data_IF_278529548805
#
_entry.id   IF_278529548805
#
_cell.length_a   1.000
_cell.length_b   1.000
_cell.length_c   1.000
_cell.angle_alpha   90.00
_cell.angle_beta   90.00
_cell.angle_gamma   90.00
#
_symmetry.space_group_name_H-M   'P 1'
#
loop_
_entity.id
_entity.type
_entity.pdbx_description
1 polymer ?
#
# COMPACT_ATOMS: atom_id res chain seq x y z
N UNK A 1 -7.04 16.75 16.15
CA UNK A 1 -6.54 18.61 15.73
C UNK A 1 -5.10 18.87 15.45
N UNK A 2 -4.01 19.01 16.81
CA UNK A 2 -3.19 19.24 16.27
C UNK A 2 -2.08 18.49 14.79
N UNK A 3 -2.57 16.74 14.40
CA UNK A 3 -1.95 16.27 13.37
C UNK A 3 -2.82 16.56 11.84
N UNK A 4 -3.83 16.85 11.70
CA UNK A 4 -4.36 17.39 11.02
C UNK A 4 -4.18 18.61 10.34
N UNK A 5 -3.48 19.87 11.13
CA UNK A 5 -3.32 20.94 10.88
C UNK A 5 -2.77 21.07 9.59
N UNK A 6 -1.53 20.57 9.57
CA UNK A 6 -0.63 20.37 8.13
C UNK A 6 -1.77 20.39 6.73
N UNK A 7 -2.18 19.48 7.12
CA UNK A 7 -3.34 18.18 6.01
C UNK A 7 -4.38 19.19 5.69
N UNK A 8 -4.73 19.92 6.09
CA UNK A 8 -6.07 21.18 5.98
C UNK A 8 -5.08 22.56 5.53
N UNK A 9 -3.88 22.60 6.33
CA UNK A 9 -3.11 23.72 5.14
C UNK A 9 -3.18 23.20 3.42
N UNK A 10 -2.55 22.31 3.55
CA UNK A 10 -2.08 21.67 2.70
C UNK A 10 -3.10 21.49 1.41
N UNK A 11 -4.45 21.39 2.15
CA UNK A 11 -5.55 21.27 1.37
C UNK A 11 -6.43 22.73 0.83
N UNK A 12 -5.74 23.38 1.63
CA UNK A 12 -7.06 24.69 1.60
C UNK A 12 -5.68 25.21 -0.20
N UNK A 13 -4.02 24.75 -0.27
CA UNK A 13 -3.41 25.19 -0.84
C UNK A 13 -3.19 24.76 -2.41
N UNK A 14 -3.74 23.31 -2.30
CA UNK A 14 -3.90 22.38 -3.21
C UNK A 14 -5.30 22.68 -4.01
N UNK A 15 -6.11 22.96 -3.13
CA UNK A 15 -7.61 23.34 -3.62
C UNK A 15 -7.58 24.61 -4.23
N UNK A 16 -6.72 25.50 -3.82
CA UNK A 16 -6.53 27.09 -4.57
C UNK A 16 -5.89 26.49 -6.11
N UNK A 17 -4.77 26.11 -5.91
CA UNK A 17 -3.89 25.45 -7.07
C UNK A 17 -4.86 24.94 -8.21
N UNK A 18 -5.74 23.62 -7.92
CA UNK A 18 -6.72 23.56 -8.62
C UNK A 18 -7.79 24.38 -9.39
N UNK A 19 -8.43 25.07 -8.55
CA UNK A 19 -9.39 26.43 -8.68
C UNK A 19 -8.42 26.90 -9.81
N UNK A 20 -7.56 27.44 -9.68
CA UNK A 20 -6.75 28.62 -10.35
C UNK A 20 -6.53 27.76 -11.97
N UNK A 21 -6.18 26.07 -11.65
CA UNK A 21 -6.00 25.36 -13.34
C UNK A 21 -7.43 25.40 -13.83
N UNK A 22 -8.23 25.03 -13.27
CA UNK A 22 -9.45 24.88 -13.76
C UNK A 22 -10.46 25.98 -14.12
N UNK A 23 -9.99 27.82 -13.67
CA UNK A 23 -10.12 28.64 -14.01
C UNK A 23 -9.39 28.97 -15.54
N UNK A 24 -7.77 28.96 -15.69
CA UNK A 24 -7.28 28.80 -16.78
C UNK A 24 -7.47 28.18 -18.05
N UNK A 25 -8.11 27.09 -18.18
CA UNK A 25 -9.18 26.14 -19.18
C UNK A 25 -10.14 26.24 -19.09
N UNK A 26 -11.27 26.99 -18.44
CA UNK A 26 -12.53 26.71 -18.60
C UNK A 26 -13.20 28.31 -17.70
N UNK A 27 -12.72 29.21 -17.48
CA UNK A 27 -13.31 30.21 -16.97
C UNK A 27 -13.71 29.86 -15.31
N UNK A 28 -14.90 30.63 -14.86
CA UNK A 28 -15.54 30.03 -13.34
C UNK A 28 -16.47 29.01 -13.48
N UNK A 29 -17.51 28.24 -14.42
CA UNK A 29 -17.33 26.55 -15.06
C UNK A 29 -15.85 25.79 -14.68
N UNK A 30 -15.24 26.28 -15.02
CA UNK A 30 -13.64 25.10 -15.19
C UNK A 30 -13.45 24.93 -13.77
N UNK A 31 -13.31 26.65 -13.15
CA UNK A 31 -12.99 26.39 -11.65
C UNK A 31 -13.43 25.72 -10.64
N UNK A 32 -14.96 25.62 -10.57
CA UNK A 32 -15.89 25.20 -9.72
C UNK A 32 -16.27 23.31 -9.91
N UNK A 33 -15.41 22.80 -11.27
CA UNK A 33 -15.82 21.48 -11.49
C UNK A 33 -14.37 21.27 -10.87
N UNK A 34 -13.37 22.13 -11.24
CA UNK A 34 -12.07 21.13 -10.43
C UNK A 34 -12.22 21.30 -9.16
N UNK A 35 -12.53 22.27 -8.74
CA UNK A 35 -12.57 22.24 -7.12
C UNK A 35 -13.31 20.93 -6.74
N UNK A 36 -14.79 20.74 -7.04
CA UNK A 36 -15.49 19.67 -6.98
C UNK A 36 -14.97 18.21 -7.56
N UNK A 37 -13.77 17.94 -8.51
CA UNK A 37 -13.52 17.14 -8.66
C UNK A 37 -12.10 16.75 -7.97
N UNK A 38 -11.30 17.40 -7.87
CA UNK A 38 -10.63 17.25 -6.94
C UNK A 38 -10.79 16.91 -5.33
N UNK A 39 -12.19 17.59 -4.46
CA UNK A 39 -12.77 17.55 -3.33
C UNK A 39 -12.78 16.21 -3.48
N UNK A 40 -13.76 15.34 -4.15
CA UNK A 40 -14.33 13.83 -4.80
C UNK A 40 -13.08 12.83 -4.63
N UNK A 41 -11.92 13.44 -5.86
CA UNK A 41 -10.57 12.60 -5.34
C UNK A 41 -9.70 12.91 -4.37
N UNK A 42 -10.03 13.86 -3.32
CA UNK A 42 -9.43 13.64 -2.26
C UNK A 42 -10.21 12.73 -1.12
N UNK A 43 -11.36 13.12 -1.14
CA UNK A 43 -12.08 11.67 -0.52
C UNK A 43 -12.28 10.14 -0.96
N UNK A 44 -12.29 10.43 -2.08
CA UNK A 44 -12.15 8.79 -2.34
C UNK A 44 -10.61 8.20 -2.12
N UNK A 45 -9.73 9.01 -2.61
CA UNK A 45 -8.18 8.09 -1.95
C UNK A 45 -8.51 8.10 -0.68
N UNK A 46 -8.66 9.08 0.54
CA UNK A 46 -8.57 8.37 1.79
C UNK A 46 -9.62 7.53 2.18
N UNK A 47 -10.57 6.92 1.36
CA UNK A 47 -11.12 6.05 1.81
C UNK A 47 -10.42 4.78 1.28
N UNK A 48 -10.12 4.83 -0.01
CA UNK A 48 -9.29 3.73 -1.31
C UNK A 48 -8.21 3.32 -0.47
N UNK A 49 -7.60 4.19 0.57
CA UNK A 49 -6.01 4.25 1.65
C UNK A 49 -6.26 4.08 2.84
N UNK A 50 -7.20 3.74 3.36
CA UNK A 50 -7.78 3.76 4.68
C UNK A 50 -6.97 2.69 5.27
N UNK A 51 -6.97 1.05 5.08
CA UNK A 51 -6.48 0.41 5.12
C UNK A 51 -4.62 0.28 5.04
N UNK A 52 -4.39 0.75 3.97
CA UNK A 52 -2.85 1.47 3.81
C UNK A 52 -2.18 2.27 4.84
N UNK A 53 -3.24 3.06 5.63
CA UNK A 53 -2.64 3.58 6.60
C UNK A 53 -2.91 3.22 7.89
N UNK A 54 -3.71 2.11 8.01
CA UNK A 54 -3.43 1.11 9.54
C UNK A 54 -1.95 0.24 8.91
N UNK A 55 -1.75 -0.42 7.89
CA UNK A 55 -0.85 -1.04 7.79
C UNK A 55 0.24 -0.65 8.04
N UNK A 56 0.39 0.90 7.26
CA UNK A 56 1.83 1.60 7.88
C UNK A 56 1.67 1.94 8.97
N UNK A 57 0.99 2.12 10.15
CA UNK A 57 1.03 2.06 11.74
C UNK A 57 1.13 1.11 12.15
N UNK A 58 0.61 -0.41 11.77
CA UNK A 58 1.17 -1.39 12.38
C UNK A 58 2.55 -1.64 12.07
N UNK A 59 3.40 -1.39 11.26
CA UNK A 59 4.83 -1.49 10.77
C UNK A 59 5.89 -0.03 11.71
N UNK A 60 5.01 1.06 11.33
CA UNK A 60 6.12 2.07 12.02
C UNK A 60 6.09 2.20 13.61
N UNK A 61 4.98 1.66 14.63
CA UNK A 61 5.05 1.51 15.52
C UNK A 61 6.22 1.09 16.34
N UNK A 62 6.88 0.22 15.34
CA UNK A 62 8.05 -0.60 15.81
C UNK A 62 9.03 0.38 15.84
N UNK A 63 9.00 0.93 15.22
CA UNK A 63 10.09 1.64 14.43
C UNK A 63 10.95 3.12 15.55
N UNK A 64 12.61 3.24 15.48
CA UNK A 64 12.70 4.56 15.73
C UNK A 64 11.99 5.36 15.59
N UNK A 65 11.82 6.77 16.58
CA UNK A 65 11.84 8.39 16.07
C UNK A 65 12.25 8.96 14.46
N UNK A 66 13.61 8.54 14.00
CA UNK A 66 14.32 8.78 12.82
C UNK A 66 13.58 8.22 11.89
N UNK A 67 13.13 6.66 12.15
CA UNK A 67 13.07 6.10 10.96
C UNK A 67 11.17 6.61 10.59
N UNK A 68 10.66 6.92 11.69
CA UNK A 68 8.92 7.24 11.69
C UNK A 68 9.42 8.40 10.98
N UNK A 69 10.37 9.78 11.42
CA UNK A 69 9.96 11.26 10.84
C UNK A 69 10.67 10.91 9.51
N UNK A 70 11.49 10.06 9.09
CA UNK A 70 11.85 9.93 7.60
C UNK A 70 10.57 9.48 6.30
N UNK A 71 10.17 8.50 6.88
CA UNK A 71 8.45 7.83 6.50
C UNK A 71 7.74 9.12 6.50
N UNK A 72 7.61 9.65 7.63
CA UNK A 72 6.24 10.54 7.61
C UNK A 72 6.98 12.06 6.65
N UNK A 73 8.18 12.18 6.53
CA UNK A 73 8.68 13.09 5.57
C UNK A 73 8.65 12.59 3.91
N UNK A 74 9.89 12.52 3.85
CA UNK A 74 10.40 11.72 2.39
C UNK A 74 9.67 10.65 1.90
N UNK A 75 8.88 9.79 2.49
CA UNK A 75 8.07 9.11 2.34
C UNK A 75 6.68 9.54 2.23
N UNK A 76 6.26 10.45 2.22
CA UNK A 76 4.83 10.84 1.68
C UNK A 76 5.63 11.52 0.36
N UNK A 77 6.38 12.09 0.29
CA UNK A 77 6.92 12.85 -1.06
C UNK A 77 6.92 11.66 -2.12
N UNK A 78 7.72 10.43 -1.50
CA UNK A 78 7.45 9.82 -2.31
C UNK A 78 6.11 8.89 -2.70
N UNK A 79 5.77 8.65 -1.72
CA UNK A 79 3.94 8.26 -2.18
C UNK A 79 3.27 8.70 -2.81
N UNK A 80 3.34 10.41 -2.90
CA UNK A 80 2.52 11.12 -3.84
C UNK A 80 3.05 11.62 -4.78
N UNK A 81 4.55 11.81 -4.69
CA UNK A 81 5.21 12.11 -6.29
C UNK A 81 6.09 11.20 -7.23
N UNK A 82 6.64 10.25 -6.37
CA UNK A 82 6.86 9.41 -7.01
C UNK A 82 5.74 8.16 -7.52
N UNK A 83 4.78 7.82 -6.19
CA UNK A 83 3.65 6.45 -6.80
C UNK A 83 2.48 7.00 -7.56
N UNK A 84 2.49 8.03 -7.23
CA UNK A 84 0.71 8.29 -8.02
C UNK A 84 1.55 9.49 -9.27
N UNK A 85 2.77 9.83 -9.41
CA UNK A 85 2.97 10.74 -10.46
C UNK A 85 3.69 10.20 -11.91
N UNK A 86 5.42 9.72 -11.07
CA UNK A 86 6.19 9.63 -11.44
C UNK A 86 6.09 7.75 -12.11
N UNK A 87 5.60 7.16 -10.88
CA UNK A 87 5.62 5.87 -11.59
C UNK A 87 4.68 5.37 -12.78
N UNK A 88 3.17 6.26 -13.05
CA UNK A 88 2.35 6.28 -14.07
C UNK A 88 3.03 6.47 -15.76
N UNK A 89 4.07 7.67 -15.29
CA UNK A 89 5.17 7.98 -16.54
C UNK A 89 6.19 6.81 -16.87
N UNK A 90 6.04 6.29 -15.55
CA UNK A 90 7.31 5.35 -16.21
C UNK A 90 6.67 4.45 -16.85
N UNK A 91 5.80 3.70 -16.29
CA UNK A 91 5.07 2.77 -17.09
C UNK A 91 4.28 2.85 -18.54
N UNK A 92 4.13 3.81 -18.77
CA UNK A 92 3.84 4.07 -19.61
C UNK A 92 5.22 4.69 -20.91
N UNK A 93 5.78 5.27 -20.36
CA UNK A 93 7.30 5.30 -21.11
C UNK A 93 7.85 4.10 -21.43
N UNK A 94 7.69 2.91 -20.59
CA UNK A 94 8.29 1.82 -21.05
C UNK A 94 7.31 0.31 -21.80
N UNK A 95 5.96 0.88 -21.69
CA UNK A 95 5.24 0.28 -22.17
C UNK A 95 5.12 0.96 -24.06
N UNK A 96 5.02 2.35 -24.30
CA UNK A 96 5.14 3.09 -25.32
C UNK A 96 6.43 3.07 -25.66
N UNK A 97 8.00 2.88 -25.40
CA UNK A 97 8.93 3.15 -25.85
C UNK A 97 9.39 4.86 -26.00
N UNK A 98 8.47 5.65 -25.14
CA UNK A 98 8.74 7.15 -25.15
C UNK A 98 9.67 7.26 -24.17
N UNK A 99 10.14 8.60 -24.36
CA UNK A 99 10.88 9.24 -22.55
C UNK A 99 9.84 9.58 -22.25
N UNK A 100 10.33 9.81 -20.98
CA UNK A 100 9.71 10.51 -19.75
C UNK A 100 9.17 12.21 -19.96
N UNK A 101 9.60 12.57 -20.66
CA UNK A 101 9.17 14.38 -21.09
C UNK A 101 8.32 13.99 -22.28
N UNK A 102 8.34 12.93 -23.42
CA UNK A 102 7.59 12.94 -23.88
C UNK A 102 5.76 12.72 -23.87
N UNK A 103 6.57 11.33 -22.45
CA UNK A 103 4.85 11.35 -22.02
C UNK A 103 4.54 11.66 -20.94
N UNK A 104 5.34 12.81 -20.24
CA UNK A 104 4.77 14.16 -19.64
C UNK A 104 3.87 14.84 -20.21
N UNK A 105 4.31 15.40 -21.32
CA UNK A 105 3.87 16.44 -22.76
C UNK A 105 2.83 15.26 -23.47
N UNK A 106 2.47 14.23 -23.41
CA UNK A 106 1.16 13.48 -23.52
C UNK A 106 0.33 13.33 -22.51
N UNK A 107 0.83 13.31 -21.61
CA UNK A 107 -0.27 13.68 -20.14
C UNK A 107 -0.74 14.63 -19.98
N UNK A 108 0.05 16.20 -20.35
CA UNK A 108 -0.62 17.05 -19.90
C UNK A 108 -1.42 17.78 -21.43
N UNK A 109 -1.15 17.60 -22.67
CA UNK A 109 -1.45 17.58 -23.72
C UNK A 109 -2.74 16.74 -24.57
N UNK A 110 -2.51 15.21 -24.47
CA UNK A 110 -3.04 14.75 -24.66
C UNK A 110 -3.88 13.22 -24.09
N UNK A 111 -4.26 14.01 -22.66
CA UNK A 111 -4.75 12.73 -21.64
C UNK A 111 -5.60 12.08 -21.79
N UNK A 112 -6.34 11.54 -22.63
CA UNK A 112 -7.10 10.67 -22.68
C UNK A 112 -6.24 9.54 -23.27
N UNK A 113 -5.31 9.68 -24.66
CA UNK A 113 -4.26 8.82 -24.90
C UNK A 113 -3.26 8.27 -23.74
N UNK A 114 -2.90 9.44 -23.12
CA UNK A 114 -1.98 8.51 -22.16
C UNK A 114 -2.89 7.83 -20.92
N UNK A 115 -4.20 7.86 -20.31
CA UNK A 115 -5.04 7.02 -19.57
C UNK A 115 -5.23 5.81 -19.84
N UNK A 116 -5.37 5.93 -21.64
CA UNK A 116 -5.75 4.60 -22.28
C UNK A 116 -4.06 3.94 -22.65
N UNK A 117 -3.38 4.36 -22.61
CA UNK A 117 -1.94 3.28 -22.38
C UNK A 117 -1.74 3.31 -20.67
N UNK A 118 -2.02 3.52 -19.94
CA UNK A 118 -1.70 3.62 -18.39
C UNK A 118 -3.00 2.22 -18.47
N UNK A 119 -4.01 2.20 -18.72
CA UNK A 119 -4.97 1.35 -18.48
C UNK A 119 -5.31 0.39 -18.90
N UNK A 120 -4.36 0.50 -20.47
CA UNK A 120 -3.97 -1.12 -21.35
C UNK A 120 -2.60 -1.97 -20.38
N UNK A 121 -2.24 -1.23 -19.31
CA UNK A 121 -0.79 -1.70 -19.06
C UNK A 121 -1.08 -2.47 -17.37
N UNK A 122 -2.41 -1.81 -17.24
CA UNK A 122 -3.31 -2.53 -15.89
C UNK A 122 -2.83 -4.28 -15.33
N UNK A 123 -3.61 -4.90 -16.47
CA UNK A 123 -2.90 -6.27 -15.87
C UNK A 123 -1.31 -6.47 -15.52
N UNK A 124 -0.28 -5.71 -15.98
CA UNK A 124 0.92 -5.80 -15.21
C UNK A 124 1.03 -5.78 -14.01
N UNK A 125 0.71 -4.33 -13.98
CA UNK A 125 0.75 -3.59 -12.76
C UNK A 125 0.02 -4.85 -11.51
N UNK A 126 -1.51 -5.28 -11.48
CA UNK A 126 -1.60 -6.04 -10.53
C UNK A 126 -1.38 -6.89 -10.58
N UNK A 127 -0.48 -7.77 -12.01
CA UNK A 127 -0.18 -8.65 -11.52
C UNK A 127 1.35 -8.98 -10.51
N UNK A 128 1.83 -7.55 -10.57
CA UNK A 128 3.14 -7.17 -9.70
C UNK A 128 2.48 -7.17 -8.47
N UNK A 129 1.65 -5.61 -8.13
CA UNK A 129 1.57 -5.66 -6.70
C UNK A 129 0.63 -6.74 -6.30
N UNK A 130 -0.39 -7.58 -7.21
CA UNK A 130 -0.98 -8.44 -6.56
C UNK A 130 0.16 -9.95 -6.25
N UNK A 131 1.15 -10.34 -6.77
CA UNK A 131 2.07 -10.72 -6.16
C UNK A 131 2.79 -10.75 -4.81
N UNK A 132 3.29 -9.19 -5.07
CA UNK A 132 3.64 -9.08 -3.79
C UNK A 132 3.06 -8.34 -2.63
N UNK A 133 1.87 -8.40 -2.66
CA UNK A 133 0.81 -8.57 -1.42
C UNK A 133 0.34 -9.49 -1.21
N UNK A 134 0.19 -10.26 -2.07
CA UNK A 134 -0.19 -11.77 -1.72
C UNK A 134 1.05 -12.38 -0.64
N UNK A 135 2.21 -12.52 -0.79
CA UNK A 135 3.83 -12.46 0.01
C UNK A 135 3.50 -12.03 1.11
N UNK A 136 3.40 -10.59 1.11
CA UNK A 136 3.31 -9.96 2.53
C UNK A 136 2.19 -10.48 3.14
N UNK A 137 0.95 -11.16 2.59
CA UNK A 137 -0.61 -11.78 3.49
C UNK A 137 0.36 -12.76 3.57
N UNK A 138 0.42 -13.97 2.95
CA UNK A 138 0.98 -15.65 3.00
C UNK A 138 2.20 -15.07 4.12
N UNK A 139 3.15 -14.25 4.26
CA UNK A 139 4.19 -14.72 5.36
C UNK A 139 3.67 -14.02 6.55
N UNK A 140 2.77 -13.20 7.01
CA UNK A 140 1.71 -12.80 7.58
C UNK A 140 0.95 -14.00 8.53
N UNK A 141 0.65 -14.81 7.22
CA UNK A 141 -0.59 -16.26 7.42
C UNK A 141 0.19 -17.25 8.59
N UNK A 142 1.47 -17.03 7.56
CA UNK A 142 2.47 -18.44 8.44
C UNK A 142 2.92 -18.45 9.24
N UNK A 143 3.36 -16.94 9.91
CA UNK A 143 4.60 -16.50 11.55
C UNK A 143 4.02 -17.19 12.54
N UNK A 144 4.71 -18.15 12.47
CA UNK A 144 4.65 -19.00 13.95
C UNK A 144 4.69 -18.57 15.24
N UNK A 145 5.00 -17.06 15.29
CA UNK A 145 5.13 -16.60 16.25
C UNK A 145 4.16 -15.38 16.91
N UNK A 146 2.86 -15.80 15.98
CA UNK A 146 1.81 -15.39 16.55
C UNK A 146 1.01 -15.83 17.53
N UNK A 147 0.67 -14.93 18.65
CA UNK A 147 -0.06 -15.48 19.64
C UNK A 147 -1.56 -15.36 19.71
N UNK A 148 -1.81 -14.71 18.55
CA UNK A 148 -2.94 -14.78 18.57
C UNK A 148 -3.95 -15.08 17.05
N UNK A 149 -4.80 -15.75 16.98
CA UNK A 149 -5.50 -15.95 15.71
C UNK A 149 -6.63 -15.40 15.68
N UNK A 150 -6.59 -14.73 14.79
CA UNK A 150 -8.01 -14.03 14.42
C UNK A 150 -9.20 -15.01 13.82
N UNK A 151 -9.07 -16.06 12.80
CA UNK A 151 -9.96 -17.57 13.08
C UNK A 151 -9.82 -18.13 13.30
N UNK A 152 -9.34 -18.33 14.63
CA UNK A 152 -9.27 -19.48 15.54
C UNK A 152 -8.14 -20.20 14.94
N UNK A 153 -8.65 -22.08 14.73
CA UNK A 153 -8.23 -23.10 14.96
C UNK A 153 -7.53 -23.09 12.95
N UNK A 154 -8.54 -22.88 11.73
CA UNK A 154 -8.16 -22.54 10.97
C UNK A 154 -7.12 -22.04 10.58
N UNK A 155 -7.01 -20.62 11.34
CA UNK A 155 -5.27 -20.11 11.36
C UNK A 155 -4.24 -21.05 11.86
N UNK A 156 -4.42 -21.36 13.12
CA UNK A 156 -3.62 -22.06 13.36
C UNK A 156 -2.82 -23.37 12.90
N UNK A 157 -4.10 -24.11 12.06
CA UNK A 157 -3.21 -25.21 11.46
C UNK A 157 -2.49 -24.87 9.88
N UNK A 158 -3.24 -23.60 9.38
CA UNK A 158 -2.43 -23.19 8.35
C UNK A 158 -1.63 -22.56 8.68
N UNK A 159 -0.85 -21.95 9.82
CA UNK A 159 0.47 -21.11 10.56
C UNK A 159 1.20 -22.51 10.51
N UNK A 160 0.71 -23.76 11.34
CA UNK A 160 1.52 -25.18 11.50
C UNK A 160 2.33 -25.54 10.44
N UNK A 161 1.85 -25.26 9.26
CA UNK A 161 1.87 -25.65 7.88
C UNK A 161 2.77 -24.54 6.86
N UNK A 162 2.78 -23.84 7.35
CA UNK A 162 3.55 -22.28 6.92
C UNK A 162 4.38 -22.62 6.66
N UNK A 163 5.73 -22.58 5.39
CA UNK A 163 6.93 -21.72 5.20
C UNK A 163 7.22 -20.92 4.07
N UNK A 164 8.07 -19.66 4.36
CA UNK A 164 8.40 -18.83 3.57
C UNK A 164 8.55 -19.51 1.90
N UNK A 165 8.83 -20.68 1.78
CA UNK A 165 9.27 -21.59 0.59
C UNK A 165 7.84 -21.72 0.01
N UNK A 166 6.47 -22.01 0.91
CA UNK A 166 5.13 -22.50 0.85
C UNK A 166 4.64 -20.87 0.19
N UNK A 167 4.59 -19.95 0.77
CA UNK A 167 4.37 -18.95 0.01
C UNK A 167 4.94 -18.28 -1.10
N UNK A 168 6.20 -18.41 -1.62
CA UNK A 168 6.48 -18.19 -2.53
C UNK A 168 5.75 -18.88 -3.64
N UNK A 169 5.69 -20.50 -3.24
CA UNK A 169 5.15 -21.60 -3.97
C UNK A 169 3.53 -21.24 -4.27
N UNK A 170 2.89 -21.25 -3.39
CA UNK A 170 1.71 -20.46 -3.70
C UNK A 170 1.12 -18.90 -4.70
N UNK A 171 2.57 -18.74 -4.43
CA UNK A 171 2.62 -17.15 -5.11
C UNK A 171 2.68 -17.46 -6.30
N UNK A 172 3.66 -18.11 -6.66
CA UNK A 172 3.73 -18.39 -8.31
C UNK A 172 2.92 -19.45 -8.53
N UNK A 173 2.49 -20.31 -8.28
CA UNK A 173 1.03 -21.02 -8.69
C UNK A 173 -0.17 -19.85 -9.14
N UNK A 174 -0.15 -18.90 -8.16
CA UNK A 174 -1.59 -17.91 -8.33
C UNK A 174 -1.31 -16.93 -9.49
N UNK A 175 0.10 -16.69 -10.05
CA UNK A 175 0.61 -15.51 -10.84
C UNK A 175 0.86 -16.82 -12.23
N UNK A 176 1.30 -18.25 -12.05
CA UNK A 176 0.69 -18.91 -13.55
C UNK A 176 -0.70 -18.90 -13.58
N UNK A 177 -1.87 -19.25 -12.86
CA UNK A 177 -3.13 -18.81 -12.47
C UNK A 177 -3.40 -18.01 -13.48
N UNK A 178 -3.20 -16.75 -12.72
CA UNK A 178 -3.40 -15.25 -13.80
C UNK A 178 -3.30 -15.69 -15.03
N UNK A 179 -2.08 -16.27 -15.34
CA UNK A 179 -1.45 -16.28 -17.20
C UNK A 179 -2.25 -17.47 -17.84
N UNK A 180 -2.57 -18.58 -17.03
CA UNK A 180 -3.52 -18.90 -17.51
C UNK A 180 -4.61 -19.00 -18.51
N UNK A 181 -5.33 -17.64 -17.09
CA UNK A 181 -6.81 -17.45 -17.67
C UNK A 181 -6.65 -16.36 -18.10
N UNK A 182 -5.56 -15.02 -18.20
CA UNK A 182 -6.02 -13.88 -18.78
C UNK A 182 -5.44 -13.86 -19.90
N UNK A 183 -5.67 -12.88 -21.08
CA UNK A 183 -4.98 -12.58 -22.66
C UNK A 183 -4.25 -13.46 -22.75
N UNK A 184 -4.55 -13.71 -24.31
CA UNK A 184 -3.24 -14.39 -24.66
C UNK A 184 -2.07 -13.86 -25.61
N UNK A 185 -2.37 -12.43 -25.38
CA UNK A 185 -1.70 -11.33 -25.84
C UNK A 185 -0.23 -10.88 -25.02
N UNK A 186 -1.01 -10.81 -23.76
CA UNK A 186 -0.22 -10.16 -22.49
C UNK A 186 0.38 -11.22 -21.35
N UNK A 187 0.32 -12.14 -21.73
CA UNK A 187 1.02 -13.42 -20.68
C UNK A 187 2.72 -13.38 -20.58
N UNK A 188 3.11 -13.14 -21.36
CA UNK A 188 4.41 -13.09 -21.17
C UNK A 188 4.77 -11.75 -20.02
N UNK A 189 3.88 -10.32 -20.44
CA UNK A 189 4.11 -8.96 -19.38
C UNK A 189 4.00 -9.57 -18.20
N UNK A 190 2.73 -9.72 -18.33
CA UNK A 190 1.92 -10.21 -16.88
C UNK A 190 3.03 -11.56 -16.11
N UNK A 191 3.26 -12.40 -16.53
CA UNK A 191 4.41 -13.71 -16.17
C UNK A 191 5.43 -12.61 -15.21
N UNK A 192 6.42 -12.29 -16.62
CA UNK A 192 7.43 -11.37 -15.95
C UNK A 192 6.85 -10.30 -15.03
N UNK A 193 5.88 -9.42 -14.92
CA UNK A 193 5.79 -8.60 -13.71
C UNK A 193 5.56 -9.11 -12.75
N UNK A 194 4.29 -10.60 -12.58
CA UNK A 194 4.56 -11.30 -11.36
C UNK A 194 5.71 -11.65 -10.53
N UNK A 195 6.35 -12.22 -11.24
CA UNK A 195 8.11 -12.69 -11.41
C UNK A 195 8.58 -11.14 -10.57
N UNK A 196 8.73 -10.53 -11.40
CA UNK A 196 9.57 -9.13 -10.39
C UNK A 196 8.53 -8.55 -9.50
N UNK A 197 7.59 -8.36 -9.08
CA UNK A 197 6.66 -8.72 -8.04
C UNK A 197 7.12 -9.64 -6.89
N UNK A 198 7.57 -10.69 -6.98
CA UNK A 198 7.93 -11.88 -6.24
C UNK A 198 9.57 -11.71 -6.10
N UNK A 199 10.43 -11.05 -7.02
CA UNK A 199 11.84 -10.63 -6.80
C UNK A 199 12.04 -9.61 -6.46
N UNK A 200 11.34 -8.48 -6.13
CA UNK A 200 11.05 -7.22 -5.25
C UNK A 200 11.03 -7.99 -4.13
N UNK A 201 10.24 -8.17 -3.65
CA UNK A 201 9.84 -8.48 -2.45
C UNK A 201 10.74 -9.62 -1.43
N UNK A 202 11.38 -10.88 -2.52
CA UNK A 202 12.47 -11.49 -1.96
C UNK A 202 13.92 -10.41 -1.71
N UNK A 203 14.07 -9.24 -2.54
CA UNK A 203 15.45 -8.14 -2.59
C UNK A 203 15.02 -7.52 -1.74
N UNK A 204 14.03 -7.19 -1.27
CA UNK A 204 13.78 -6.23 0.06
C UNK A 204 14.16 -6.71 1.51
N UNK A 205 13.68 -7.79 1.43
CA UNK A 205 13.93 -8.96 2.87
C UNK A 205 15.67 -8.69 2.65
N UNK A 206 15.68 -9.78 1.40
CA UNK A 206 17.71 -9.92 1.24
C UNK A 206 18.48 -8.48 2.06
N UNK A 207 18.14 -7.56 1.20
CA UNK A 207 18.67 -6.19 1.41
C UNK A 207 18.50 -5.91 3.11
N UNK A 208 17.32 -6.03 3.75
CA UNK A 208 17.36 -5.59 4.88
C UNK A 208 18.29 -6.55 5.94
N UNK A 209 18.03 -7.82 5.39
CA UNK A 209 18.82 -8.51 6.28
C UNK A 209 20.83 -8.33 6.01
N UNK A 210 21.10 -8.24 5.12
CA UNK A 210 22.27 -7.59 5.12
C UNK A 210 22.94 -6.09 5.82
N UNK A 211 21.66 -5.20 5.85
CA UNK A 211 21.68 -4.10 6.64
C UNK A 211 21.61 -4.42 8.33
N UNK A 212 21.40 -4.96 8.68
CA UNK A 212 21.46 -5.62 10.41
C UNK A 212 22.67 -6.41 10.22
N UNK A 213 23.41 -7.39 9.38
CA UNK A 213 24.55 -7.61 10.09
C UNK A 213 25.86 -6.56 9.95
N UNK A 214 25.40 -5.21 9.49
CA UNK A 214 25.76 -4.00 9.73
C UNK A 214 26.37 -2.92 10.69
N UNK A 215 25.09 -3.06 11.60
CA UNK A 215 24.75 -1.84 13.22
C UNK A 215 25.70 -2.85 14.31
N UNK A 216 26.41 -2.36 14.82
CA UNK A 216 26.92 -2.88 16.10
C UNK A 216 25.78 -2.61 17.13
N UNK A 217 24.93 -3.22 17.62
CA UNK A 217 23.65 -2.61 19.02
C UNK A 217 24.27 -1.72 19.60
N UNK A 218 24.09 -0.87 19.44
CA UNK A 218 23.89 0.56 20.60
C UNK A 218 23.42 0.33 21.88
N UNK A 219 22.74 -0.71 22.41
CA UNK A 219 21.42 -1.15 23.44
C UNK A 219 21.24 -2.39 23.93
N UNK A 220 22.60 -3.19 24.22
CA UNK A 220 22.80 -3.87 24.99
C UNK A 220 23.97 -4.17 25.80
N UNK A 221 23.59 -3.28 26.69
CA UNK A 221 24.34 -3.37 28.48
C UNK A 221 23.33 -4.54 29.19
N UNK A 222 23.68 -5.57 29.29
CA UNK A 222 23.12 -6.53 30.13
C UNK A 222 21.83 -7.53 30.06
N UNK A 223 21.93 -8.42 29.18
CA UNK A 223 22.11 -9.25 29.63
C UNK A 223 22.52 -10.77 28.70
N UNK A 224 23.52 -11.16 29.34
CA UNK A 224 24.37 -13.06 29.17
C UNK A 224 23.33 -13.85 28.68
N UNK A 225 22.90 -14.11 28.05
CA UNK A 225 22.41 -15.57 27.94
C UNK A 225 21.58 -16.31 26.65
N UNK A 226 22.43 -16.99 25.71
CA UNK A 226 21.28 -17.94 24.42
C UNK A 226 21.06 -16.26 23.32
N UNK A 227 22.57 -16.79 21.99
CA UNK A 227 22.18 -16.33 21.06
C UNK A 227 20.82 -17.07 20.61
N UNK A 228 19.66 -16.67 19.91
CA UNK A 228 18.53 -17.00 19.42
C UNK A 228 18.95 -18.00 17.78
N UNK A 229 18.60 -18.66 17.88
CA UNK A 229 18.98 -19.54 16.50
C UNK A 229 18.57 -19.06 15.34
N UNK A 230 19.50 -18.77 14.52
CA UNK A 230 19.06 -18.29 13.56
C UNK A 230 18.19 -19.73 12.29
N UNK A 231 17.27 -19.41 12.08
CA UNK A 231 16.58 -20.13 11.11
C UNK A 231 15.25 -19.58 10.99
N UNK A 232 14.60 -19.11 10.11
CA UNK A 232 13.28 -19.04 8.97
C UNK A 232 13.16 -16.71 8.90
N UNK A 233 13.34 -17.12 7.19
CA UNK A 233 13.17 -15.29 6.92
C UNK A 233 11.88 -15.52 6.93
N UNK A 234 11.04 -15.38 7.67
CA UNK A 234 9.74 -15.13 7.99
C UNK A 234 9.38 -14.00 9.36
N UNK A 235 10.89 -13.23 8.86
CA UNK A 235 11.13 -11.98 10.03
C UNK A 235 11.21 -10.69 8.96
N UNK A 236 10.53 -10.34 8.61
CA UNK A 236 10.33 -9.26 7.92
C UNK A 236 9.12 -8.18 8.35
N UNK A 237 8.21 -8.45 8.98
CA UNK A 237 7.49 -7.20 10.17
C UNK A 237 8.30 -7.17 11.38
N UNK A 238 9.19 -8.16 11.77
CA UNK A 238 10.40 -8.13 13.00
C UNK A 238 11.98 -7.17 12.47
N UNK A 239 12.12 -7.76 11.67
CA UNK A 239 13.50 -6.84 10.81
C UNK A 239 13.18 -5.71 10.37
N UNK A 240 11.94 -5.30 9.64
CA UNK A 240 11.79 -3.95 9.42
C UNK A 240 11.04 -3.49 11.01
N UNK A 241 10.18 -3.97 11.45
CA UNK A 241 10.23 -3.57 12.95
C UNK A 241 11.42 -2.40 13.69
N UNK A 242 12.88 -2.23 13.28
CA UNK A 242 13.50 -1.80 14.44
C UNK A 242 14.01 -0.60 13.50
N UNK A 243 13.29 -0.07 12.05
CA UNK A 243 13.21 0.97 10.95
C UNK A 243 14.63 1.17 10.48
N UNK A 244 14.82 0.54 9.24
CA UNK A 244 16.10 0.27 8.54
C UNK A 244 16.06 0.84 6.94
N UNK A 245 16.61 1.10 6.28
CA UNK A 245 16.71 1.13 4.95
C UNK A 245 15.71 -0.02 4.11
N UNK A 246 15.59 -1.28 4.60
CA UNK A 246 14.83 -1.92 3.90
C UNK A 246 13.76 -1.40 4.52
N UNK A 247 13.17 -1.45 5.68
CA UNK A 247 12.19 -1.45 6.34
C UNK A 247 11.08 0.01 5.34
N UNK A 248 11.79 0.50 4.83
CA UNK A 248 11.57 2.12 4.58
C UNK A 248 11.22 1.72 2.87
N UNK A 249 12.06 1.14 2.24
CA UNK A 249 11.85 0.46 0.76
C UNK A 249 10.24 -0.65 0.78
N UNK A 250 10.29 -1.67 2.07
CA UNK A 250 9.39 -2.42 1.82
C UNK A 250 7.92 -1.31 2.09
N UNK A 251 7.91 -0.42 2.97
CA UNK A 251 7.08 0.66 3.24
C UNK A 251 6.40 0.99 1.97
N UNK A 252 7.83 1.59 0.95
CA UNK A 252 7.27 2.72 -0.25
C UNK A 252 7.03 1.43 -1.02
N UNK A 253 7.16 0.09 -1.48
CA UNK A 253 6.37 -0.53 -2.54
C UNK A 253 5.38 -1.05 -2.24
N UNK A 254 4.91 -1.16 -0.47
CA UNK A 254 3.23 -1.71 -0.36
C UNK A 254 2.59 -0.37 -0.74
N UNK A 255 3.03 1.09 -0.31
CA UNK A 255 2.29 2.18 -0.92
C UNK A 255 1.72 1.96 -2.30
N UNK A 256 3.51 1.80 -2.95
CA UNK A 256 3.36 1.62 -4.29
C UNK A 256 2.05 0.67 -5.12
N UNK A 257 2.07 -0.11 -4.24
CA UNK A 257 1.05 -1.36 -4.71
C UNK A 257 -0.07 -1.11 -4.35
N UNK A 258 -0.23 -0.82 -3.13
CA UNK A 258 -1.78 0.08 -2.99
C UNK A 258 -2.11 1.15 -3.88
N UNK A 259 -1.15 2.34 -4.52
CA UNK A 259 -1.54 3.63 -4.95
C UNK A 259 -2.16 3.42 -6.70
N UNK A 260 -1.65 2.50 -6.66
CA UNK A 260 -1.79 2.16 -8.43
C UNK A 260 -3.55 1.45 -8.77
N UNK A 261 -4.23 1.23 -7.78
CA UNK A 261 -6.09 1.26 -7.84
C UNK A 261 -6.83 2.50 -7.81
N UNK A 262 -5.74 3.28 -6.63
CA UNK A 262 -6.26 4.92 -6.23
C UNK A 262 -6.00 5.64 -7.76
N UNK A 263 -4.86 5.25 -8.25
CA UNK A 263 -4.95 6.37 -9.60
C UNK A 263 -5.57 5.71 -10.98
N UNK A 264 -5.77 4.35 -10.82
CA UNK A 264 -6.72 3.99 -12.01
C UNK A 264 -7.93 4.66 -11.96
N UNK A 265 -8.72 4.19 -10.49
CA UNK A 265 -9.47 5.18 -10.17
C UNK A 265 -9.95 6.14 -10.53
N UNK A 266 -9.12 7.19 -10.39
CA UNK A 266 -8.73 8.92 -10.49
C UNK A 266 -9.37 8.75 -11.92
N UNK A 267 -8.66 8.10 -12.39
CA UNK A 267 -8.87 8.02 -14.03
C UNK A 267 -10.26 7.57 -14.60
N UNK A 268 -11.07 7.06 -13.73
CA UNK A 268 -12.51 7.03 -14.30
C UNK A 268 -13.55 8.02 -14.01
N UNK A 269 -12.92 9.00 -12.96
CA UNK A 269 -13.47 10.50 -12.81
C UNK A 269 -13.11 11.58 -13.58
N UNK A 270 -11.77 11.35 -13.83
CA UNK A 270 -10.95 12.80 -14.85
C UNK A 270 -9.72 12.09 -15.48
N UNK A 271 -9.77 12.67 -16.72
CA UNK A 271 -8.85 12.46 -17.25
C UNK A 271 -7.56 13.50 -17.01
N UNK A 272 -8.08 14.48 -16.50
CA UNK A 272 -6.86 15.79 -16.29
C UNK A 272 -5.98 15.24 -15.03
N UNK A 273 -4.87 14.76 -15.58
CA UNK A 273 -3.34 14.56 -14.80
C UNK A 273 -3.37 15.63 -13.51
N UNK A 274 -3.39 16.44 -13.87
CA UNK A 274 -2.66 18.03 -12.92
C UNK A 274 -4.00 17.74 -11.28
N UNK A 275 -5.19 17.91 -11.83
CA UNK A 275 -6.35 17.60 -11.01
C UNK A 275 -6.73 16.48 -10.48
N UNK A 276 -6.22 14.83 -10.96
CA UNK A 276 -5.77 14.01 -10.34
C UNK A 276 -4.95 14.19 -9.29
N UNK A 277 -3.29 14.70 -10.01
CA UNK A 277 -2.56 14.64 -8.99
C UNK A 277 -2.80 15.62 -7.40
N UNK A 278 -3.53 16.79 -7.54
CA UNK A 278 -3.70 17.37 -6.47
C UNK A 278 -4.96 16.64 -5.88
N UNK A 279 -5.64 16.03 -6.39
CA UNK A 279 -6.67 15.30 -5.32
C UNK A 279 -6.05 14.04 -4.77
N UNK A 280 -5.42 13.58 -5.25
CA UNK A 280 -4.91 12.32 -4.58
C UNK A 280 -3.83 12.75 -3.53
N UNK A 281 -2.81 13.27 -3.73
CA UNK A 281 -2.11 14.22 -3.04
C UNK A 281 -2.14 14.79 -1.51
N UNK A 282 -4.06 15.74 -1.90
CA UNK A 282 -4.82 16.26 -0.62
C UNK A 282 -5.46 14.55 0.14
N UNK A 283 -5.80 13.55 -0.33
CA UNK A 283 -6.02 12.52 0.20
C UNK A 283 -4.40 12.03 0.73
N UNK A 284 -4.02 11.00 0.06
CA UNK A 284 -2.52 10.99 1.10
C UNK A 284 -1.67 11.71 1.86
N UNK A 285 -2.05 13.28 2.11
CA UNK A 285 -1.99 13.95 3.18
C UNK A 285 -2.79 13.46 4.25
N UNK A 286 -3.79 13.21 4.28
CA UNK A 286 -4.66 12.94 5.43
C UNK A 286 -4.37 11.21 5.46
N UNK A 287 -4.38 10.60 4.59
CA UNK A 287 -3.59 9.12 4.68
C UNK A 287 -2.53 9.10 6.19
N UNK A 288 -1.52 9.81 5.53
CA UNK A 288 -0.37 10.06 6.74
C UNK A 288 -1.07 10.76 7.79
N UNK A 289 -2.00 11.61 7.97
CA UNK A 289 -1.97 12.24 9.58
C UNK A 289 -3.08 11.13 9.88
N UNK A 290 -3.46 9.85 9.60
CA UNK A 290 -4.07 8.85 10.04
C UNK A 290 -2.99 8.09 10.42
N UNK A 291 -1.73 7.52 9.96
CA UNK A 291 -0.82 6.72 10.41
C UNK A 291 -0.35 7.41 11.70
N UNK A 292 0.11 8.77 11.27
CA UNK A 292 0.37 9.57 12.47
C UNK A 292 -0.31 9.08 13.81
N UNK A 293 -1.38 9.63 13.32
CA UNK A 293 -2.81 9.39 14.44
C UNK A 293 -2.63 7.78 15.03
N UNK A 294 -2.67 7.06 14.45
CA UNK A 294 -2.48 5.94 15.17
C UNK A 294 -1.31 4.94 15.50
N UNK A 295 -0.34 5.60 15.34
CA UNK A 295 1.01 5.27 15.71
C UNK A 295 1.39 6.08 16.82
N UNK A 296 0.97 7.23 17.24
CA UNK A 296 1.03 8.36 18.33
C UNK A 296 -0.15 7.82 19.51
N UNK A 297 -0.99 7.66 19.39
CA UNK A 297 -2.06 7.34 20.01
C UNK A 297 -2.23 5.64 20.70
N UNK A 298 -1.31 5.19 20.44
CA UNK A 298 -1.41 3.78 20.97
C UNK A 298 -2.92 3.04 20.46
N UNK A 299 -3.26 3.26 19.38
CA UNK A 299 -4.75 2.68 18.67
C UNK A 299 -4.44 1.57 18.49
N UNK A 300 -3.68 0.99 18.18
CA UNK A 300 -3.31 -0.38 17.66
C UNK A 300 -2.79 -1.09 18.74
N UNK A 301 -2.33 -0.70 19.79
CA UNK A 301 -1.96 -1.76 21.30
C UNK A 301 -3.62 -1.52 21.92
N UNK A 302 -4.61 -0.47 21.74
CA UNK A 302 -5.55 -1.01 22.05
C UNK A 302 -6.28 -1.69 21.55
N UNK A 303 -6.20 -2.04 20.49
CA UNK A 303 -7.21 -2.69 19.57
C UNK A 303 -6.32 -4.40 18.80
N UNK A 304 -6.42 -4.89 19.60
CA UNK A 304 -5.11 -6.45 19.22
C UNK A 304 -5.65 -6.96 17.93
N UNK A 305 -7.20 -6.94 17.36
CA UNK A 305 -7.20 -7.33 16.16
C UNK A 305 -6.71 -6.50 14.88
N UNK A 306 -6.41 -5.50 15.46
CA UNK A 306 -6.42 -4.12 13.93
C UNK A 306 -5.71 -4.41 13.42
N UNK A 307 -4.34 -4.66 13.40
CA UNK A 307 -3.07 -5.57 12.88
C UNK A 307 -3.70 -6.81 11.90
N UNK A 308 -4.58 -7.73 12.49
CA UNK A 308 -4.98 -8.92 11.74
C UNK A 308 -5.96 -8.09 10.71
N UNK A 309 -7.21 -7.67 10.80
CA UNK A 309 -7.92 -7.24 10.12
C UNK A 309 -7.58 -6.41 8.80
N UNK A 310 -5.94 -5.62 9.21
CA UNK A 310 -5.38 -5.10 8.07
C UNK A 310 -4.72 -5.81 7.50
N UNK A 311 -3.80 -7.39 8.04
CA UNK A 311 -3.00 -7.77 6.94
C UNK A 311 -4.60 -8.90 5.88
N UNK A 312 -5.21 -9.19 6.57
CA UNK A 312 -6.20 -9.63 5.69
C UNK A 312 -6.69 -8.92 5.09
N UNK A 313 -7.14 -7.37 4.89
CA UNK A 313 -7.40 -6.78 4.18
C UNK A 313 -6.73 -6.59 2.63
N UNK A 314 -5.00 -6.71 3.28
CA UNK A 314 -3.83 -6.82 1.78
C UNK A 314 -4.26 -7.78 1.28
N UNK A 315 -4.39 -9.60 2.11
CA UNK A 315 -4.83 -10.52 1.27
C UNK A 315 -5.73 -10.49 0.48
N UNK A 316 -7.01 -10.10 0.87
CA UNK A 316 -7.76 -9.79 -0.59
C UNK A 316 -7.52 -8.50 -1.47
N UNK A 317 -6.82 -7.81 -1.22
CA UNK A 317 -6.69 -6.99 -1.95
C UNK A 317 -5.43 -7.33 -3.31
N UNK A 318 -4.56 -8.03 -2.77
CA UNK A 318 -3.97 -9.34 -3.43
C UNK A 318 -4.98 -10.11 -4.63
N UNK A 319 -5.50 -10.56 -3.77
CA UNK A 319 -6.51 -11.50 -4.65
C UNK A 319 -7.26 -10.97 -5.82
N UNK A 320 -7.86 -9.84 -5.32
CA UNK A 320 -8.98 -8.84 -6.23
C UNK A 320 -7.93 -8.05 -7.40
N UNK A 321 -6.25 -7.82 -6.96
CA UNK A 321 -5.59 -7.78 -8.15
C UNK A 321 -5.04 -8.68 -9.10
N UNK A 322 -4.95 -9.78 -8.76
CA UNK A 322 -4.59 -11.01 -9.25
C UNK A 322 -6.17 -11.19 -10.12
N UNK A 323 -6.77 -11.46 -9.41
CA UNK A 323 -8.31 -11.61 -10.51
C UNK A 323 -8.41 -10.11 -11.52
N UNK A 324 -7.98 -9.24 -11.31
CA UNK A 324 -8.33 -8.45 -11.93
C UNK A 324 -7.48 -8.12 -13.17
N UNK A 325 -6.41 -9.10 -13.66
CA UNK A 325 -6.13 -9.12 -14.74
C UNK A 325 -7.46 -9.80 -15.46
N UNK A 326 -8.38 -10.43 -15.29
CA UNK A 326 -9.85 -11.06 -16.42
C UNK A 326 -10.63 -10.40 -16.12
N UNK A 327 -10.72 -10.50 -14.71
CA UNK A 327 -11.95 -9.93 -14.55
C UNK A 327 -11.90 -8.15 -14.16
N UNK A 328 -13.11 -7.24 -14.78
CA UNK A 328 -12.96 -5.87 -14.22
C UNK A 328 -13.61 -6.05 -12.78
N UNK A 329 -13.24 -5.53 -11.71
CA UNK A 329 -13.50 -5.63 -10.42
C UNK A 329 -14.00 -4.11 -10.38
N UNK A 330 -15.23 -3.11 -9.66
CA UNK A 330 -15.33 -1.97 -9.52
C UNK A 330 -14.71 -1.76 -8.25
N UNK A 331 -14.16 -0.44 -8.56
CA UNK A 331 -13.27 0.12 -7.41
C UNK A 331 -13.70 0.29 -6.14
N UNK A 332 -15.62 0.76 -6.38
CA UNK A 332 -15.91 0.41 -4.80
C UNK A 332 -16.03 -0.72 -4.26
N UNK A 333 -15.98 -1.44 -5.04
CA UNK A 333 -15.92 -3.34 -4.39
C UNK A 333 -14.77 -3.15 -3.05
N UNK A 334 -13.53 -3.01 -4.58
CA UNK A 334 -11.83 -3.09 -3.51
C UNK A 334 -12.02 -2.29 -2.64
N UNK A 335 -12.47 -0.74 -2.40
CA UNK A 335 -12.57 -0.01 -1.08
C UNK A 335 -13.30 -0.04 -0.11
N UNK A 336 -14.86 -0.96 -0.71
CA UNK A 336 -15.69 -1.56 0.75
C UNK A 336 -15.01 -2.55 1.59
N UNK A 337 -14.37 -3.63 0.64
CA UNK A 337 -14.07 -4.73 1.30
C UNK A 337 -12.78 -4.38 2.31
N UNK A 338 -11.63 -3.55 2.01
CA UNK A 338 -10.59 -3.10 2.85
C UNK A 338 -11.45 -2.41 3.97
N UNK A 339 -12.39 -1.49 4.20
CA UNK A 339 -12.97 -0.80 5.15
C UNK A 339 -13.60 -1.56 6.13
N UNK A 340 -14.12 -2.99 5.40
CA UNK A 340 -15.26 -3.95 5.90
C UNK A 340 -14.43 -4.52 6.81
N UNK A 341 -12.92 -4.87 6.33
CA UNK A 341 -11.99 -6.04 7.27
C UNK A 341 -11.68 -4.88 8.68
N UNK A 342 -11.31 -3.87 8.13
CA UNK A 342 -11.05 -2.67 9.27
C UNK A 342 -11.98 -2.60 10.45
N UNK A 343 -13.42 -2.60 9.72
CA UNK A 343 -14.79 -2.24 10.77
C UNK A 343 -14.69 -3.44 11.36
N UNK A 344 -14.90 -4.81 11.00
CA UNK A 344 -14.71 -5.46 11.35
C UNK A 344 -13.86 -6.26 12.86
N UNK A 345 -12.57 -5.89 12.39
CA UNK A 345 -11.74 -6.10 13.37
C UNK A 345 -11.95 -5.04 14.61
N UNK A 346 -11.56 -4.13 14.24
CA UNK A 346 -11.93 -2.75 15.33
C UNK A 346 -13.20 -3.22 16.34
N UNK A 347 -14.37 -4.13 15.49
CA UNK A 347 -15.82 -4.33 16.44
C UNK A 347 -14.97 -5.43 17.35
N UNK A 348 -14.27 -6.82 16.72
CA UNK A 348 -13.85 -8.01 17.41
C UNK A 348 -12.99 -7.74 18.51
N UNK A 349 -12.21 -6.59 18.48
CA UNK A 349 -11.21 -5.92 19.24
C UNK A 349 -12.03 -5.23 20.58
N UNK A 350 -13.05 -4.43 20.01
CA UNK A 350 -13.64 -4.12 21.47
C UNK A 350 -14.56 -4.94 22.18
N UNK A 351 -15.16 -5.83 21.46
CA UNK A 351 -15.82 -7.41 22.18
C UNK A 351 -14.64 -7.67 23.00
N UNK A 352 -13.61 -8.25 22.41
CA UNK A 352 -12.44 -8.49 23.26
C UNK A 352 -12.08 -7.91 24.37
N UNK A 353 -12.19 -6.75 24.53
CA UNK A 353 -11.68 -5.63 25.64
C UNK A 353 -13.00 -5.40 26.63
N UNK A 354 -14.25 -5.69 26.39
CA UNK A 354 -15.18 -5.86 27.00
C UNK A 354 -15.33 -7.11 27.23
N UNK A 355 -15.13 -8.47 26.99
CA UNK A 355 -15.03 -9.30 27.39
C UNK A 355 -13.90 -9.89 28.60
N UNK A 356 -12.59 -8.88 28.48
CA UNK A 356 -11.14 -9.03 29.33
C UNK A 356 -11.44 -7.91 30.22
N UNK A 357 -12.37 -6.90 30.19
CA UNK A 357 -12.80 -6.16 31.06
C UNK A 357 -13.94 -6.32 31.91
N UNK A 358 -14.60 -7.77 31.93
CA UNK A 358 -15.56 -7.92 32.54
C UNK A 358 -15.24 -9.15 33.26
N UNK A 359 -13.64 -9.70 33.09
CA UNK A 359 -13.18 -10.42 34.07
C UNK A 359 -12.02 -10.28 34.34
N UNK A 360 -11.68 -8.65 34.55
CA UNK A 360 -10.82 -8.65 35.34
C UNK A 360 -11.82 -7.55 36.62
#
# INVERSE_FOLDING_TARGET
>A
MRHFRISFLVTFILMAVSGWWGYSHGGMPGLINALWITGVLGVMEVSLSFDNAVVNASVLRHWNEFWQKLFLTVGILVAVFGMRLLFPLVIVSVATGLGLVDVWTMATTTPDVYAKHLTDNHAQVAAFGGAFLLLVFLNFLFDDEKELHWLGWAEEKVNALGTESLAVLITMGAVAACVAMGPVEEKYSVLASGIVGIAVYIGVNWISGLLEEGEPDLQDDEEEGAAPAKNGNGDLVKTVARGSIGGFLYLEVLDASFSFDGVIGAFAITNDVVIIMLGLAIGAMFVRSMTVFLVHKGTLDEFVYLEHGAHYAIGILALIMLASVKYHIPEWFTGLSGVAFILVSLWSSLRYRKRHAAQA
#
